data_IF_097193001745
#
_entry.id   IF_097193001745
#
_cell.length_a   1.000
_cell.length_b   1.000
_cell.length_c   1.000
_cell.angle_alpha   90.00
_cell.angle_beta   90.00
_cell.angle_gamma   90.00
#
_symmetry.space_group_name_H-M   'P 1'
#
loop_
_entity.id
_entity.type
_entity.pdbx_description
1 polymer ?
#
# COMPACT_ATOMS: atom_id res chain seq x y z
N UNK A 1 8.91 -22.65 0.23
CA UNK A 1 8.39 -20.97 -0.09
C UNK A 1 9.24 -19.94 1.03
N UNK A 2 9.57 -19.05 0.69
CA UNK A 2 9.99 -18.27 1.24
C UNK A 2 8.70 -16.72 1.33
N UNK A 3 9.20 -16.13 2.50
CA UNK A 3 8.42 -14.71 2.20
C UNK A 3 9.14 -13.52 2.58
N UNK A 4 9.07 -12.44 2.00
CA UNK A 4 9.25 -10.59 2.07
C UNK A 4 8.84 -10.00 2.38
N UNK A 5 8.53 -9.03 2.92
CA UNK A 5 8.36 -7.49 3.45
C UNK A 5 8.70 -6.87 2.73
N UNK A 6 7.83 -6.22 1.47
CA UNK A 6 8.21 -5.06 0.97
C UNK A 6 7.11 -3.72 0.96
N UNK A 7 7.60 -2.73 1.25
CA UNK A 7 7.01 -1.14 1.13
C UNK A 7 6.12 -1.31 -0.07
N UNK A 8 4.99 -1.61 -0.28
CA UNK A 8 4.09 -0.70 -1.19
C UNK A 8 3.84 1.03 -1.08
N UNK A 9 3.83 1.82 -1.71
CA UNK A 9 3.22 2.70 -2.35
C UNK A 9 1.98 2.90 -2.99
N UNK A 10 0.89 3.38 -2.38
CA UNK A 10 -0.83 4.10 -2.56
C UNK A 10 -0.96 5.12 -3.17
N UNK A 11 -1.00 5.94 -4.15
CA UNK A 11 -1.31 7.22 -4.11
C UNK A 11 -2.52 7.41 -4.48
N UNK A 12 -3.40 7.97 -3.91
CA UNK A 12 -5.07 8.28 -3.70
C UNK A 12 -5.57 9.72 -3.77
N UNK A 13 -5.89 10.52 -4.70
CA UNK A 13 -6.59 11.72 -4.40
C UNK A 13 -5.18 12.77 -3.66
N UNK A 14 -5.49 13.40 -2.84
CA UNK A 14 -4.35 14.30 -2.38
C UNK A 14 -3.56 13.23 -1.42
N UNK A 15 -3.58 12.30 -1.38
CA UNK A 15 -2.54 11.26 -0.01
C UNK A 15 -1.53 10.21 -1.20
N UNK A 16 -0.48 10.30 -0.37
CA UNK A 16 -0.45 8.90 -0.32
C UNK A 16 0.35 7.94 0.91
N UNK A 17 0.13 6.76 0.83
CA UNK A 17 0.82 5.91 1.78
C UNK A 17 1.68 5.00 1.54
N UNK A 18 2.32 4.51 2.48
CA UNK A 18 3.75 3.36 2.28
C UNK A 18 3.42 2.64 3.60
N UNK A 19 2.69 1.24 2.93
CA UNK A 19 2.09 0.07 3.24
C UNK A 19 3.29 -1.36 3.35
N UNK A 20 3.39 -1.76 4.01
CA UNK A 20 4.22 -3.06 4.05
C UNK A 20 3.37 -3.83 4.01
N UNK A 21 3.68 -4.85 3.24
CA UNK A 21 2.89 -6.21 2.81
C UNK A 21 3.80 -7.48 2.68
N UNK A 22 2.95 -8.87 2.51
CA UNK A 22 4.42 -9.49 3.14
C UNK A 22 3.91 -10.45 0.97
N UNK A 23 5.40 -10.58 0.46
CA UNK A 23 5.44 -11.43 -0.59
C UNK A 23 5.75 -12.49 -0.54
N UNK A 24 4.94 -14.01 -0.85
CA UNK A 24 5.26 -15.09 -1.27
C UNK A 24 6.32 -15.59 -2.24
N UNK A 25 7.72 -15.79 -2.33
CA UNK A 25 8.48 -16.45 -3.64
C UNK A 25 8.29 -17.96 -3.33
N UNK A 26 8.31 -18.08 -4.99
CA UNK A 26 8.27 -19.85 -5.29
C UNK A 26 9.31 -19.67 -6.37
N UNK A 27 10.04 -21.35 -6.71
CA UNK A 27 10.81 -21.46 -7.95
C UNK A 27 9.77 -20.93 -9.19
N UNK A 28 8.11 -21.19 -9.22
CA UNK A 28 8.01 -20.81 -10.39
C UNK A 28 8.05 -19.26 -11.14
N UNK A 29 7.83 -19.59 -12.75
CA UNK A 29 8.12 -18.14 -13.35
C UNK A 29 7.11 -17.13 -12.91
N UNK A 30 6.15 -17.16 -12.17
CA UNK A 30 5.30 -16.00 -11.25
C UNK A 30 5.39 -15.42 -10.16
N UNK A 31 6.39 -15.60 -9.44
CA UNK A 31 6.52 -15.09 -8.67
C UNK A 31 7.40 -13.99 -8.40
N UNK A 32 6.89 -13.26 -7.64
CA UNK A 32 6.41 -13.20 -6.16
C UNK A 32 4.67 -13.43 -5.93
N UNK A 33 4.12 -13.66 -5.67
CA UNK A 33 3.01 -13.75 -5.32
C UNK A 33 2.42 -13.05 -3.82
N UNK A 34 1.47 -12.29 -3.88
CA UNK A 34 0.44 -12.05 -2.49
C UNK A 34 -0.66 -12.18 -2.42
N UNK A 35 -0.95 -12.64 -0.81
CA UNK A 35 -1.85 -13.64 -0.28
C UNK A 35 -3.35 -12.98 -0.88
N UNK A 36 -4.22 -13.12 -0.08
CA UNK A 36 -5.22 -12.69 -0.39
C UNK A 36 -5.53 -11.42 0.72
N UNK A 37 -5.25 -11.79 1.85
CA UNK A 37 -5.58 -10.98 3.16
C UNK A 37 -4.17 -9.74 2.61
N UNK A 38 -3.32 -9.78 2.31
CA UNK A 38 -1.91 -8.91 1.82
C UNK A 38 -2.55 -8.28 0.68
N UNK A 39 -3.21 -8.58 -0.36
CA UNK A 39 -4.35 -8.17 -1.22
C UNK A 39 -5.30 -7.14 -0.69
N UNK A 40 -6.12 -8.04 0.01
CA UNK A 40 -7.33 -6.97 0.96
C UNK A 40 -6.88 -6.50 1.62
N UNK A 41 -5.67 -6.13 2.54
CA UNK A 41 -5.27 -5.03 3.18
C UNK A 41 -4.65 -3.53 2.36
N UNK A 42 -4.35 -3.96 1.27
CA UNK A 42 -3.81 -2.61 0.23
C UNK A 42 -5.28 -1.89 -0.71
N UNK A 43 -6.27 -3.27 -0.65
CA UNK A 43 -7.70 -2.31 -0.99
C UNK A 43 -8.39 -1.51 -0.19
N UNK A 44 -8.33 -2.12 0.88
CA UNK A 44 -8.75 -1.35 2.25
C UNK A 44 -7.99 -0.32 2.47
N UNK A 45 -6.69 0.26 2.31
CA UNK A 45 -6.18 1.17 2.27
C UNK A 45 -6.57 2.27 1.59
N UNK A 46 -6.38 1.66 -0.24
CA UNK A 46 -6.83 2.45 -0.91
C UNK A 46 -8.26 3.29 -0.86
N UNK A 47 -8.81 2.14 -0.23
CA UNK A 47 -10.56 2.75 -0.36
C UNK A 47 -10.51 3.85 0.79
N UNK A 48 -10.12 3.48 2.26
CA UNK A 48 -9.75 4.44 3.09
C UNK A 48 -9.41 5.95 2.54
N UNK A 49 -8.32 5.87 1.78
CA UNK A 49 -7.60 7.31 1.09
C UNK A 49 -8.76 7.36 0.34
N UNK A 50 -9.47 7.08 -0.36
CA UNK A 50 -10.52 7.73 -1.53
C UNK A 50 -11.40 7.97 -0.60
N UNK A 51 -12.14 7.59 0.45
CA UNK A 51 -12.91 7.85 1.17
C UNK A 51 -12.76 9.38 2.24
N UNK A 52 -11.16 9.53 2.41
CA UNK A 52 -10.91 10.66 2.99
C UNK A 52 -10.65 10.32 4.27
N UNK A 53 -10.85 8.80 4.53
CA UNK A 53 -11.12 8.43 6.20
C UNK A 53 -9.45 7.84 6.40
N UNK A 54 -9.04 9.32 6.65
CA UNK A 54 -7.29 9.10 7.28
C UNK A 54 -6.65 8.46 8.57
N UNK A 55 -8.13 8.28 9.06
CA UNK A 55 -8.06 7.41 10.82
C UNK A 55 -7.87 5.94 10.28
N UNK A 56 -8.94 5.29 9.60
CA UNK A 56 -8.60 4.23 9.03
C UNK A 56 -7.14 4.09 8.25
N UNK A 57 -6.80 4.71 7.37
CA UNK A 57 -5.73 4.83 6.87
C UNK A 57 -4.56 4.64 7.09
N UNK A 58 -4.04 5.60 8.18
CA UNK A 58 -3.05 5.63 9.68
C UNK A 58 -3.08 4.43 10.26
N UNK A 59 -4.08 3.58 10.73
CA UNK A 59 -3.76 2.40 11.28
C UNK A 59 -3.29 1.54 10.07
N UNK A 60 -2.90 1.48 8.80
CA UNK A 60 -2.60 0.43 8.01
C UNK A 60 -1.34 0.58 7.73
N UNK A 61 -1.11 1.66 7.55
CA UNK A 61 0.42 2.23 6.68
C UNK A 61 0.46 4.02 7.17
N UNK A 62 1.59 4.10 6.43
CA UNK A 62 2.53 5.65 6.94
C UNK A 62 1.54 6.98 5.83
N UNK A 63 1.07 7.25 5.95
CA UNK A 63 0.01 8.25 5.45
C UNK A 63 0.67 9.84 5.11
N UNK A 64 0.88 10.04 4.30
CA UNK A 64 1.32 11.56 3.72
C UNK A 64 0.50 12.34 3.18
N UNK A 65 -0.09 13.34 3.12
CA UNK A 65 -0.68 14.63 2.45
C UNK A 65 0.20 15.26 1.52
N UNK A 66 -0.26 15.10 -0.36
CA UNK A 66 0.86 15.87 -0.88
C UNK A 66 0.38 16.58 -1.74
N UNK A 67 1.33 18.08 -1.20
CA UNK A 67 1.34 19.56 -1.93
C UNK A 67 1.94 19.53 -3.36
N UNK A 68 1.79 19.68 -4.28
CA UNK A 68 2.54 20.09 -5.35
C UNK A 68 3.28 21.05 -4.93
N UNK A 69 4.96 20.71 -5.60
CA UNK A 69 5.73 21.77 -5.66
C UNK A 69 5.71 23.16 -7.02
N UNK A 70 5.34 23.76 -6.87
CA UNK A 70 5.58 24.56 -8.24
C UNK A 70 6.43 25.61 -7.87
N UNK A 71 7.23 25.72 -9.53
CA UNK A 71 8.93 25.63 -9.33
C UNK A 71 8.53 27.53 -10.12
N UNK A 72 8.74 28.46 -9.78
CA UNK A 72 8.80 29.66 -10.85
C UNK A 72 9.34 29.74 -12.18
#
# INVERSE_FOLDING_TARGET
MNTRTQTKIIHEGDYMAEIQVELTYTGHDWSPYLSLTEAQKLDQLRLALRQNDVKTASGLGRIYHLTPVVVA
#
